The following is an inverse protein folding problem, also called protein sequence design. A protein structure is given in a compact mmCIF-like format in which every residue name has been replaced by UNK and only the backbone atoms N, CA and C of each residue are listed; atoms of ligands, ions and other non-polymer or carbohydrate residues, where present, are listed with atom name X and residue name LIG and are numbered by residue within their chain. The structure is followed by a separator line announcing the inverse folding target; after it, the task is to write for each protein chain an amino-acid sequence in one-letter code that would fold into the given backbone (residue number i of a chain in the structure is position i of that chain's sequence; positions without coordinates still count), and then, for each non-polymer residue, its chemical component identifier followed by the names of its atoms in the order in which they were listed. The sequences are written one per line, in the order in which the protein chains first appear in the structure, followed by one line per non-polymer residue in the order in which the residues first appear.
data_IF_452335576478
#
_entry.id   IF_452335576478
#
_cell.length_a   1.000
_cell.length_b   1.000
_cell.length_c   1.000
_cell.angle_alpha   90.00
_cell.angle_beta   90.00
_cell.angle_gamma   90.00
#
_symmetry.space_group_name_H-M   'P 1'
#
loop_
_entity.id
_entity.type
_entity.pdbx_description
1 polymer ?
#
# COMPACT_ATOMS: atom_id res chain seq x y z
N UNK A 1 9.84 -19.83 -3.15
CA UNK A 1 8.45 -19.98 -4.09
C UNK A 1 7.54 -19.73 -3.06
N UNK A 2 6.85 -18.76 -2.81
CA UNK A 2 5.40 -18.75 -2.01
C UNK A 2 4.28 -18.91 -2.70
N UNK A 3 4.09 -20.00 -2.49
CA UNK A 3 2.48 -20.56 -2.80
C UNK A 3 1.37 -19.96 -1.87
N UNK A 4 1.19 -18.94 -2.17
CA UNK A 4 0.10 -18.04 -1.60
C UNK A 4 -1.02 -16.95 -2.28
N UNK A 5 -1.85 -17.53 -2.87
CA UNK A 5 -2.65 -16.94 -4.01
C UNK A 5 -3.69 -16.74 -3.84
N UNK A 6 -4.35 -16.93 -2.23
CA UNK A 6 -5.12 -16.84 -1.59
C UNK A 6 -5.86 -15.29 -1.25
N UNK A 7 -7.13 -14.98 -2.04
CA UNK A 7 -7.66 -14.01 -1.78
C UNK A 7 -7.79 -13.33 0.10
N UNK A 8 -7.52 -11.92 -0.23
CA UNK A 8 -8.05 -11.49 1.61
C UNK A 8 -9.13 -10.49 1.60
N UNK A 9 -10.38 -10.88 2.02
CA UNK A 9 -11.16 -9.90 2.24
C UNK A 9 -10.22 -9.21 3.66
N UNK A 10 -9.95 -7.69 3.34
CA UNK A 10 -10.17 -7.06 4.19
C UNK A 10 -10.95 -5.30 4.66
N UNK A 11 -11.59 -5.32 3.67
CA UNK A 11 -12.68 -4.51 4.20
C UNK A 11 -13.56 -4.78 3.34
N UNK A 12 -14.95 -4.50 3.20
CA UNK A 12 -16.43 -5.10 3.13
C UNK A 12 -16.43 -4.61 1.64
N UNK A 13 -16.38 -6.15 0.91
CA UNK A 13 -16.57 -6.25 -0.79
C UNK A 13 -15.12 -5.48 -1.61
N UNK A 14 -13.76 -5.34 -0.14
CA UNK A 14 -12.60 -5.26 -1.11
C UNK A 14 -11.79 -6.54 -0.72
N UNK A 15 -11.48 -7.24 -1.84
CA UNK A 15 -10.52 -8.18 -2.07
C UNK A 15 -9.03 -7.90 -2.73
N UNK A 16 -8.21 -8.21 -1.60
CA UNK A 16 -6.41 -8.34 -2.13
C UNK A 16 -6.30 -9.70 -2.80
N UNK A 17 -5.90 -9.86 -3.68
CA UNK A 17 -4.94 -11.09 -4.27
C UNK A 17 -3.86 -11.31 -4.39
N UNK A 18 -2.74 -11.75 -3.82
CA UNK A 18 -0.98 -11.35 -3.91
C UNK A 18 -1.04 -12.07 -5.02
N UNK A 19 0.13 -11.38 -5.77
CA UNK A 19 0.86 -12.70 -6.35
C UNK A 19 2.06 -12.45 -6.70
N UNK A 20 3.62 -12.84 -6.45
CA UNK A 20 4.91 -12.61 -6.85
C UNK A 20 4.95 -11.86 -7.99
N UNK A 21 5.20 -9.70 -7.17
CA UNK A 21 5.28 -8.95 -8.67
C UNK A 21 4.00 -8.42 -9.09
N UNK A 22 2.90 -8.70 -8.40
CA UNK A 22 1.78 -8.48 -9.04
C UNK A 22 0.67 -8.89 -7.50
N UNK A 23 0.03 -7.16 -7.23
CA UNK A 23 -1.18 -7.38 -6.13
C UNK A 23 -2.19 -6.94 -7.39
N UNK A 24 -3.29 -7.99 -6.91
CA UNK A 24 -4.41 -7.42 -7.71
C UNK A 24 -5.73 -7.09 -6.92
N UNK A 25 -6.05 -5.67 -6.46
CA UNK A 25 -7.39 -5.32 -5.86
C UNK A 25 -8.43 -5.38 -6.92
N UNK A 26 -9.86 -5.84 -5.82
CA UNK A 26 -10.40 -6.02 -6.37
C UNK A 26 -11.90 -5.02 -5.55
N UNK A 27 -12.61 -3.99 -6.25
CA UNK A 27 -13.56 -3.58 -5.49
C UNK A 27 -14.79 -3.87 -6.51
N UNK A 28 -15.99 -4.30 -5.40
CA UNK A 28 -17.31 -4.88 -6.17
C UNK A 28 -18.27 -3.58 -6.06
N UNK A 29 -17.85 -2.30 -5.33
CA UNK A 29 -18.61 -1.79 -6.12
C UNK A 29 -20.19 -1.19 -5.44
N UNK A 30 -20.54 -2.03 -4.44
CA UNK A 30 -22.09 -2.17 -4.01
C UNK A 30 -22.22 -0.79 -3.05
N UNK A 31 -23.34 -0.70 -2.93
CA UNK A 31 -23.90 0.63 -2.59
C UNK A 31 -23.44 0.59 -0.61
N UNK A 32 -23.34 -0.49 0.05
CA UNK A 32 -22.78 -0.78 1.16
C UNK A 32 -21.39 -0.81 1.14
N UNK A 33 -20.95 -1.13 0.35
CA UNK A 33 -19.16 -1.51 0.21
C UNK A 33 -18.47 -0.33 0.62
N UNK A 34 -17.11 -0.90 1.21
CA UNK A 34 -16.02 0.12 1.45
C UNK A 34 -15.49 0.35 0.64
N UNK A 35 -14.78 1.69 0.42
CA UNK A 35 -13.67 1.83 -0.84
C UNK A 35 -12.72 1.55 -1.10
N UNK A 36 -12.01 1.40 -1.85
CA UNK A 36 -10.76 1.35 -1.75
C UNK A 36 -9.82 2.17 -2.11
N UNK A 37 -9.45 3.03 -1.14
CA UNK A 37 -8.37 3.94 -0.51
C UNK A 37 -7.51 3.95 -0.05
N UNK A 38 -6.06 4.33 -0.38
CA UNK A 38 -4.52 4.52 -0.04
C UNK A 38 -4.37 5.70 0.15
N UNK A 39 -4.16 6.38 1.42
CA UNK A 39 -3.83 8.07 1.62
C UNK A 39 -2.50 8.42 1.28
N UNK A 40 -1.91 9.47 0.82
CA UNK A 40 -0.93 10.15 0.74
C UNK A 40 0.15 9.47 1.11
N UNK A 41 1.07 9.07 0.66
CA UNK A 41 2.75 7.92 0.59
C UNK A 41 3.71 8.21 -0.41
N UNK A 42 4.73 7.58 -0.12
CA UNK A 42 5.56 7.49 -0.95
C UNK A 42 6.51 6.20 -0.46
N UNK A 43 7.80 6.08 -1.95
CA UNK A 43 8.34 5.11 -1.43
C UNK A 43 9.90 5.66 -1.88
N UNK A 44 10.78 5.42 -0.97
CA UNK A 44 12.70 5.48 -1.43
C UNK A 44 13.16 4.62 -2.59
N UNK A 45 12.11 3.32 -2.79
CA UNK A 45 13.44 2.10 -3.13
C UNK A 45 12.75 1.60 -4.64
N UNK A 46 11.84 2.01 -4.84
CA UNK A 46 11.17 1.34 -5.63
C UNK A 46 9.75 2.49 -6.70
N UNK A 47 9.74 2.11 -7.52
CA UNK A 47 8.70 2.69 -8.30
C UNK A 47 7.27 2.07 -8.61
N UNK A 48 5.84 2.74 -8.41
CA UNK A 48 5.16 1.81 -8.68
C UNK A 48 4.19 1.87 -10.01
N UNK A 49 3.56 0.94 -10.51
CA UNK A 49 2.65 0.63 -11.88
C UNK A 49 1.43 0.52 -11.78
N UNK A 50 0.78 1.09 -11.63
CA UNK A 50 -0.92 0.63 -11.22
C UNK A 50 -1.35 0.50 -12.46
N UNK A 51 -2.32 -0.48 -12.63
CA UNK A 51 -2.88 -0.43 -14.39
C UNK A 51 -4.33 -0.80 -13.71
N UNK A 52 -5.28 -0.30 -14.16
CA UNK A 52 -7.14 -0.56 -13.96
C UNK A 52 -7.45 -1.13 -15.05
N UNK A 53 -8.17 -2.24 -14.96
CA UNK A 53 -8.33 -2.90 -15.67
C UNK A 53 -10.16 -3.47 -15.53
N UNK A 54 -10.80 -2.83 -14.86
CA UNK A 54 -12.24 -2.62 -14.92
C UNK A 54 -12.43 -0.86 -14.03
N UNK A 55 -13.55 -0.49 -14.70
CA UNK A 55 -13.82 0.55 -14.01
C UNK A 55 -13.12 1.96 -13.65
N UNK A 56 -13.11 2.73 -13.05
CA UNK A 56 -11.99 3.77 -12.37
C UNK A 56 -11.22 3.94 -11.52
N UNK A 57 -10.20 4.55 -11.22
CA UNK A 57 -9.36 4.61 -10.14
C UNK A 57 -8.94 6.39 -10.07
N UNK A 58 -9.04 6.86 -8.32
CA UNK A 58 -8.57 8.43 -9.10
C UNK A 58 -7.15 8.02 -8.41
N UNK A 59 -6.26 8.67 -9.05
CA UNK A 59 -5.05 8.55 -8.51
C UNK A 59 -4.58 10.23 -8.55
N UNK A 60 -4.01 10.45 -7.33
CA UNK A 60 -3.16 11.45 -7.02
C UNK A 60 -1.82 11.36 -6.82
N UNK A 61 -1.30 12.09 -7.80
CA UNK A 61 0.01 12.23 -8.32
C UNK A 61 0.97 13.18 -7.99
N UNK A 62 1.87 13.57 -7.34
CA UNK A 62 2.79 15.09 -7.06
C UNK A 62 2.18 16.29 -6.46
N UNK A 63 0.43 16.17 -6.45
CA UNK A 63 -0.48 17.27 -6.09
C UNK A 63 -1.43 17.13 -6.96
N UNK A 64 -1.39 16.68 -8.32
CA UNK A 64 -2.22 16.63 -9.61
C UNK A 64 -3.02 15.24 -9.52
N UNK A 65 -4.34 15.48 -9.71
CA UNK A 65 -5.44 14.31 -9.70
C UNK A 65 -6.08 13.93 -11.03
N UNK A 66 -5.74 12.43 -11.19
CA UNK A 66 -6.18 12.11 -12.58
C UNK A 66 -7.26 11.16 -12.18
N UNK A 67 -8.08 10.62 -12.88
CA UNK A 67 -8.64 9.64 -13.17
C UNK A 67 -8.31 9.00 -13.94
N UNK A 68 -7.77 7.54 -14.02
CA UNK A 68 -7.52 6.30 -15.00
C UNK A 68 -8.51 5.54 -14.70
N UNK A 69 -8.91 4.54 -16.40
CA UNK A 69 -9.47 3.66 -16.62
C UNK A 69 -8.63 2.46 -17.66
N UNK A 70 -9.18 1.56 -18.17
CA UNK A 70 -8.37 0.63 -19.09
C UNK A 70 -7.98 0.97 -20.04
N UNK A 71 -8.59 2.23 -20.61
CA UNK A 71 -7.87 2.64 -21.79
C UNK A 71 -6.98 4.19 -21.75
N UNK A 72 -6.53 4.08 -20.56
CA UNK A 72 -5.54 5.49 -19.84
C UNK A 72 -4.61 4.63 -20.14
N UNK A 73 -4.17 3.78 -20.19
CA UNK A 73 -2.62 3.09 -19.84
C UNK A 73 -2.50 3.02 -18.00
N UNK A 74 -1.10 2.89 -18.31
CA UNK A 74 -0.63 2.92 -16.74
C UNK A 74 -0.37 4.06 -15.96
N UNK A 75 -0.33 4.28 -14.66
CA UNK A 75 0.05 5.12 -14.08
C UNK A 75 1.12 4.79 -13.19
N UNK A 76 2.12 5.66 -13.95
CA UNK A 76 3.50 5.26 -13.39
C UNK A 76 3.98 6.26 -11.70
N UNK A 77 3.88 5.89 -10.92
CA UNK A 77 4.73 6.79 -9.82
C UNK A 77 5.59 6.39 -9.38
N UNK A 78 6.94 7.40 -10.09
CA UNK A 78 8.03 7.38 -9.75
C UNK A 78 8.55 7.35 -8.14
N UNK A 79 9.55 6.79 -7.62
CA UNK A 79 10.04 6.62 -6.26
C UNK A 79 10.41 8.33 -5.65
N UNK A 80 10.36 8.57 -4.74
CA UNK A 80 10.29 9.25 -4.48
C UNK A 80 8.92 10.50 -4.32
N UNK A 81 8.33 10.02 -5.12
CA UNK A 81 6.87 10.54 -5.65
C UNK A 81 5.84 10.58 -4.65
N UNK A 82 5.05 11.63 -3.82
CA UNK A 82 3.66 11.47 -3.00
C UNK A 82 2.80 11.00 -4.03
N UNK A 83 2.08 10.00 -3.58
CA UNK A 83 0.31 9.95 -4.37
C UNK A 83 -0.46 9.05 -3.49
N UNK A 84 -1.43 8.90 -3.70
CA UNK A 84 -2.85 8.41 -3.30
C UNK A 84 -3.39 7.78 -4.47
N UNK A 85 -4.38 7.06 -3.99
CA UNK A 85 -5.11 6.27 -4.74
C UNK A 85 -6.66 5.76 -3.89
N UNK A 86 -7.62 6.06 -5.06
CA UNK A 86 -8.82 5.87 -4.27
C UNK A 86 -10.18 5.12 -5.50
N UNK A 87 -10.53 4.30 -5.26
CA UNK A 87 -12.07 4.21 -5.95
C UNK A 87 -13.28 4.78 -5.57
N UNK A 88 -14.26 4.52 -6.71
CA UNK A 88 -15.40 5.27 -6.88
C UNK A 88 -16.60 4.43 -5.56
N UNK A 89 -17.42 4.98 -4.66
CA UNK A 89 -18.55 4.17 -4.41
C UNK A 89 -19.39 4.32 -5.24
N UNK A 90 -20.13 3.20 -5.40
CA UNK A 90 -20.68 2.64 -5.58
C UNK A 90 -20.73 1.88 -7.33
N UNK A 91 -18.97 2.17 -7.96
CA UNK A 91 -18.45 1.91 -8.60
C UNK A 91 -17.35 0.46 -8.82
N UNK A 92 -17.97 -0.71 -9.46
CA UNK A 92 -16.79 -1.71 -9.23
C UNK A 92 -15.29 -1.32 -10.13
N UNK A 93 -13.93 -1.52 -9.58
CA UNK A 93 -13.20 -1.36 -9.84
C UNK A 93 -11.97 -2.49 -9.78
N UNK A 94 -11.27 -2.56 -10.82
CA UNK A 94 -10.25 -3.95 -10.49
C UNK A 94 -8.86 -3.37 -11.05
N UNK A 95 -8.09 -3.37 -10.11
CA UNK A 95 -6.83 -2.50 -10.22
C UNK A 95 -5.94 -2.97 -10.14
N UNK A 96 -4.24 -3.75 -10.84
CA UNK A 96 -3.19 -3.90 -10.41
C UNK A 96 -2.23 -3.29 -9.72
N UNK A 97 -1.32 -3.70 -9.14
CA UNK A 97 0.26 -2.70 -8.59
C UNK A 97 1.17 -3.77 -9.10
N UNK A 98 2.33 -3.38 -9.75
CA UNK A 98 3.48 -3.83 -9.67
C UNK A 98 4.56 -3.20 -9.24
N UNK A 99 5.64 -2.73 -9.25
CA UNK A 99 6.54 -2.59 -8.66
C UNK A 99 7.80 -2.57 -9.44
N UNK A 100 8.45 -1.46 -9.88
CA UNK A 100 10.17 -1.20 -10.12
C UNK A 100 11.09 -0.89 -9.61
N UNK A 101 12.33 -1.95 -9.05
CA UNK A 101 12.95 -3.31 -9.91
C UNK A 101 11.74 -4.38 -9.28
N UNK A 102 11.49 -5.18 -10.04
CA UNK A 102 11.01 -6.06 -9.71
C UNK A 102 11.29 -7.50 -9.13
N UNK A 103 12.65 -7.53 -8.62
CA UNK A 103 13.23 -8.27 -7.74
C UNK A 103 12.84 -6.87 -5.99
N UNK A 104 11.76 -6.61 -6.17
CA UNK A 104 11.45 -5.86 -5.23
C UNK A 104 11.03 -7.04 -3.61
N UNK A 105 11.67 -7.95 -3.11
CA UNK A 105 10.57 -9.17 -2.14
C UNK A 105 10.22 -8.49 -1.67
N UNK A 106 10.28 -7.29 -0.87
CA UNK A 106 9.58 -6.70 0.32
C UNK A 106 8.08 -6.32 0.04
N UNK A 107 7.59 -6.03 -0.93
CA UNK A 107 6.31 -5.64 -0.99
C UNK A 107 4.87 -6.71 -1.26
N UNK A 108 5.02 -7.56 -1.16
CA UNK A 108 4.18 -8.36 -0.79
C UNK A 108 4.30 -9.24 0.90
N UNK A 109 5.28 -9.23 1.29
CA UNK A 109 5.57 -9.40 2.69
C UNK A 109 4.57 -8.43 3.60
N UNK A 110 4.75 -6.84 3.03
CA UNK A 110 4.21 -5.36 3.06
C UNK A 110 2.87 -5.63 3.43
N UNK A 111 2.39 -5.76 2.43
CA UNK A 111 0.61 -6.30 2.24
C UNK A 111 0.19 -7.27 3.24
N UNK A 112 0.99 -8.20 3.48
CA UNK A 112 0.59 -9.37 4.58
C UNK A 112 0.78 -8.81 5.52
N UNK A 113 1.87 -8.05 6.30
CA UNK A 113 1.67 -7.83 7.32
C UNK A 113 0.77 -6.66 7.64
N UNK A 114 0.35 -5.75 6.77
CA UNK A 114 -0.27 -4.78 6.71
C UNK A 114 -1.83 -5.35 6.65
N UNK A 115 -2.25 -6.04 6.07
CA UNK A 115 -3.57 -6.70 6.03
C UNK A 115 -3.63 -7.62 7.27
N UNK A 116 -3.24 -7.69 7.84
CA UNK A 116 -3.36 -8.41 9.51
C UNK A 116 -3.19 -7.67 10.56
N UNK A 117 -3.25 -7.14 10.41
CA UNK A 117 -3.13 -5.43 11.31
C UNK A 117 -4.52 -5.67 11.58
N UNK A 118 -5.01 -6.15 12.92
CA UNK A 118 -6.36 -5.80 13.27
C UNK A 118 -7.02 -4.29 12.88
N UNK A 119 -8.16 -3.78 12.57
CA UNK A 119 -8.29 -2.73 12.45
C UNK A 119 -7.82 -1.83 11.15
N UNK A 120 -7.18 -2.59 10.51
CA UNK A 120 -6.05 -1.94 9.32
C UNK A 120 -5.65 -0.59 9.46
N UNK A 121 -5.22 0.39 8.30
CA UNK A 121 -4.89 1.61 8.50
C UNK A 121 -5.82 2.25 9.20
N UNK A 122 -6.98 2.15 9.48
CA UNK A 122 -7.86 3.33 10.06
C UNK A 122 -8.08 3.37 11.68
N UNK A 123 -7.87 2.03 11.85
CA UNK A 123 -7.93 1.31 13.49
C UNK A 123 -6.64 0.50 14.25
N UNK A 124 -5.88 -0.28 13.03
CA UNK A 124 -5.14 -0.54 13.70
C UNK A 124 -3.45 0.31 14.26
N UNK A 125 -3.18 0.25 14.97
CA UNK A 125 -2.47 1.05 16.05
C UNK A 125 -1.47 1.63 15.69
N UNK A 126 -0.77 2.91 15.63
CA UNK A 126 0.01 3.62 14.65
C UNK A 126 1.55 3.23 14.50
N UNK A 127 1.56 2.33 15.89
CA UNK A 127 3.06 1.98 15.97
C UNK A 127 3.09 0.67 14.66
N UNK A 128 2.12 -0.07 15.55
CA UNK A 128 2.11 -1.34 14.42
C UNK A 128 2.13 -0.92 13.08
N UNK A 129 1.68 0.32 12.27
CA UNK A 129 1.58 0.45 10.74
C UNK A 129 2.59 1.08 10.20
N UNK A 130 3.45 1.85 11.71
CA UNK A 130 4.62 2.74 11.46
C UNK A 130 6.08 1.28 11.42
N UNK A 131 5.79 0.35 12.11
CA UNK A 131 6.75 -1.15 12.28
C UNK A 131 6.74 -1.27 10.53
N UNK A 132 5.71 -1.94 10.07
CA UNK A 132 5.31 -2.09 9.01
C UNK A 132 5.85 -0.87 7.93
N UNK A 133 5.71 0.08 7.58
CA UNK A 133 6.63 0.80 6.59
C UNK A 133 7.72 1.02 7.10
N UNK A 134 8.13 0.92 8.20
CA UNK A 134 10.01 0.76 8.12
C UNK A 134 10.52 -0.36 7.83
N UNK A 135 9.74 -1.70 7.80
CA UNK A 135 10.13 -2.26 6.96
C UNK A 135 10.31 -2.76 5.59
N UNK A 136 9.05 -2.07 5.19
CA UNK A 136 8.51 -2.14 3.72
C UNK A 136 8.13 -0.97 2.69
N UNK A 137 9.13 0.26 3.03
CA UNK A 137 9.41 1.09 2.25
C UNK A 137 8.43 2.15 1.99
N UNK A 138 7.55 1.78 2.99
CA UNK A 138 6.45 3.10 2.86
C UNK A 138 7.03 4.68 4.14
N UNK A 139 6.36 5.76 3.48
CA UNK A 139 6.58 7.08 4.26
C UNK A 139 4.75 7.60 4.02
N UNK A 140 4.31 8.03 4.99
CA UNK A 140 2.99 9.21 5.14
C UNK A 140 3.92 10.04 4.68
N UNK A 141 2.85 11.26 3.92
CA UNK A 141 2.75 12.22 3.43
C UNK A 141 2.81 13.80 4.75
N UNK A 142 3.07 14.03 5.42
CA UNK A 142 2.49 15.35 6.25
C UNK A 142 1.95 16.60 5.03
N UNK A 143 1.55 17.63 6.36
CA UNK A 143 1.07 18.84 5.37
C UNK A 143 1.80 19.48 4.24
N UNK A 144 2.69 19.73 4.84
CA UNK A 144 3.88 19.95 3.69
C UNK A 144 4.93 18.83 4.12
N UNK A 145 5.28 18.04 2.30
CA UNK A 145 6.14 17.02 1.59
C UNK A 145 7.78 17.50 2.29
N UNK A 146 7.98 16.59 3.46
CA UNK A 146 9.30 17.18 3.94
C UNK A 146 10.07 15.52 4.15
N UNK A 147 10.28 14.58 3.43
CA UNK A 147 11.40 13.70 3.02
C UNK A 147 11.69 13.17 3.74
N UNK A 148 12.92 14.10 4.78
CA UNK A 148 13.77 13.38 5.86
C UNK A 148 13.13 13.48 6.76
N UNK A 149 12.27 14.12 7.25
CA UNK A 149 11.01 14.05 8.39
C UNK A 149 9.73 13.01 8.78
N UNK A 150 9.65 12.94 7.13
CA UNK A 150 8.80 11.38 7.03
C UNK A 150 9.58 10.44 7.32
N UNK A 151 10.51 10.39 6.86
CA UNK A 151 11.65 8.93 7.35
C UNK A 151 12.03 9.24 8.56
N UNK A 152 12.72 10.15 9.09
CA UNK A 152 12.58 10.22 10.83
C UNK A 152 11.92 9.81 11.61
N UNK A 153 10.45 10.23 11.31
CA UNK A 153 9.46 9.74 11.61
C UNK A 153 8.86 8.49 11.90
N UNK A 154 9.07 7.65 10.55
CA UNK A 154 8.55 6.60 10.70
C UNK A 154 9.70 5.20 11.09
N UNK A 155 10.98 5.63 10.92
CA UNK A 155 12.40 5.56 11.41
C UNK A 155 12.43 5.35 13.16
N UNK A 156 11.89 6.39 13.69
CA UNK A 156 11.78 6.36 15.43
C UNK A 156 10.86 5.34 15.74
N UNK A 157 9.86 5.77 15.02
CA UNK A 157 8.49 5.19 15.39
C UNK A 157 7.88 3.46 15.15
N UNK A 158 8.54 3.05 14.11
CA UNK A 158 8.32 1.92 13.20
C UNK A 158 9.45 0.93 13.81
N UNK A 159 11.00 1.79 13.75
CA UNK A 159 12.22 0.90 14.42
C UNK A 159 12.59 0.94 15.40
N UNK A 160 12.37 1.63 16.16
CA UNK A 160 12.93 2.00 17.68
C UNK A 160 11.53 1.83 19.08
N UNK A 161 10.28 2.85 18.85
CA UNK A 161 9.45 2.50 19.85
C UNK A 161 8.65 1.76 19.69
N UNK A 162 8.03 1.11 18.25
CA UNK A 162 7.22 -0.11 18.80
C UNK A 162 7.52 -1.50 18.67
N UNK A 163 9.23 -2.04 18.35
CA UNK A 163 9.64 -2.80 18.85
C UNK A 163 10.05 -2.81 20.69
N UNK A 164 10.50 -1.68 21.27
CA UNK A 164 10.65 -1.51 22.50
C UNK A 164 9.32 -1.45 23.66
N UNK A 165 8.12 -1.55 22.95
CA UNK A 165 6.66 -1.12 23.24
C UNK A 165 6.31 -2.78 22.91
N UNK A 166 6.57 -3.68 22.56
CA UNK A 166 6.30 -4.94 22.18
C UNK A 166 5.76 -5.58 20.94
N UNK A 167 5.34 -4.19 19.83
CA UNK A 167 4.64 -4.77 18.46
C UNK A 167 6.01 -5.21 17.75
N UNK A 168 4.95 -6.58 16.94
CA UNK A 168 5.98 -7.00 16.14
C UNK A 168 5.31 -7.45 14.76
N UNK A 169 6.01 -7.96 13.97
CA UNK A 169 5.14 -8.04 12.77
C UNK A 169 4.94 -9.36 12.67
N UNK A 170 4.07 -9.97 11.70
CA UNK A 170 3.44 -11.20 12.12
C UNK A 170 4.19 -12.15 11.04
N UNK A 171 4.38 -11.06 9.89
CA UNK A 171 5.60 -12.31 8.81
C UNK A 171 6.70 -11.47 8.87
N UNK A 172 7.77 -12.20 9.87
CA UNK A 172 9.03 -11.43 10.21
C UNK A 172 9.77 -11.33 8.85
N UNK A 173 9.78 -12.56 8.24
CA UNK A 173 10.42 -12.55 6.86
C UNK A 173 10.83 -11.14 6.13
N UNK A 174 9.70 -9.77 6.56
CA UNK A 174 9.98 -8.99 6.00
C UNK A 174 10.81 -8.11 6.55
N UNK A 175 11.63 -8.45 7.92
CA UNK A 175 12.92 -7.59 8.51
C UNK A 175 14.03 -8.21 7.96
N UNK A 176 14.00 -9.52 7.66
CA UNK A 176 15.26 -10.13 6.78
C UNK A 176 15.34 -9.25 5.35
N UNK A 177 14.16 -9.24 4.55
CA UNK A 177 14.24 -8.89 2.95
C UNK A 177 14.61 -7.24 2.99
N UNK A 178 15.09 -6.62 4.25
CA UNK A 178 15.31 -5.31 4.36
C UNK A 178 16.57 -5.16 5.13
N UNK A 179 17.56 -6.01 5.71
CA UNK A 179 18.38 -5.92 6.67
C UNK A 179 19.83 -5.47 5.17
#
# INVERSE_FOLDING_TARGET
MSGYSDPFEYLKGLTFILEPQLRIIKSRGGADDDIFQVPLHWHEDHDEIITVLEGKLKVTLGGETKVYTPESGDAFVPRGVPHALESFKGVPCVVTERTNPSEFDTKELFFRNMLSIPGGLSSGGLLSVMQVFYHGDGYPVFPVHVAWLEKAFVKILGGYVAPLLGHRLKYKSLTEARA
#
